data_IF_028933222032
#
_entry.id   IF_028933222032
#
_cell.length_a   1.000
_cell.length_b   1.000
_cell.length_c   1.000
_cell.angle_alpha   90.00
_cell.angle_beta   90.00
_cell.angle_gamma   90.00
#
_symmetry.space_group_name_H-M   'P 1'
#
loop_
_entity.id
_entity.type
_entity.pdbx_description
1 polymer ?
#
# COMPACT_ATOMS: atom_id res chain seq x y z
N UNK A 1 40.63 -52.14 63.96
CA UNK A 1 39.17 -51.82 63.69
C UNK A 1 38.72 -50.08 63.87
N UNK A 2 39.87 -49.52 64.55
CA UNK A 2 39.92 -47.90 63.75
C UNK A 2 40.66 -47.35 62.94
N UNK A 3 41.94 -48.10 62.03
CA UNK A 3 42.21 -47.76 61.14
C UNK A 3 41.12 -47.66 59.87
N UNK A 4 40.98 -48.82 59.87
CA UNK A 4 39.85 -49.07 58.82
C UNK A 4 38.39 -48.03 58.69
N UNK A 5 38.08 -47.75 59.50
CA UNK A 5 36.74 -46.91 60.00
C UNK A 5 37.06 -45.40 59.01
N UNK A 6 38.46 -44.90 59.95
CA UNK A 6 39.06 -43.66 59.46
C UNK A 6 39.62 -43.54 57.91
N UNK A 7 39.78 -44.83 57.35
CA UNK A 7 40.26 -45.08 55.57
C UNK A 7 39.03 -44.57 54.69
N UNK A 8 37.48 -45.22 55.58
CA UNK A 8 36.54 -45.29 55.23
C UNK A 8 35.95 -43.73 55.20
N UNK A 9 35.58 -43.28 55.94
CA UNK A 9 35.09 -42.08 56.38
C UNK A 9 36.45 -40.48 55.60
N UNK A 10 37.41 -41.15 55.11
CA UNK A 10 37.88 -40.32 54.52
C UNK A 10 38.15 -40.86 52.75
N UNK A 11 37.29 -42.00 52.43
CA UNK A 11 36.67 -42.14 50.75
C UNK A 11 35.31 -41.36 50.51
N UNK A 12 34.76 -41.63 51.94
CA UNK A 12 33.52 -40.66 51.89
C UNK A 12 33.79 -39.11 51.53
N UNK A 13 34.66 -38.80 52.40
CA UNK A 13 34.99 -37.50 52.18
C UNK A 13 35.66 -36.74 50.53
N UNK A 14 36.40 -37.41 50.00
CA UNK A 14 36.95 -37.44 49.24
C UNK A 14 35.64 -37.26 47.89
N UNK A 15 34.70 -38.25 48.08
CA UNK A 15 33.37 -38.32 47.08
C UNK A 15 32.52 -37.20 47.27
N UNK A 16 32.84 -37.24 48.70
CA UNK A 16 31.37 -35.63 48.60
C UNK A 16 32.09 -34.08 47.93
N UNK A 17 33.64 -33.76 48.10
CA UNK A 17 34.10 -33.19 47.92
C UNK A 17 34.10 -32.85 46.21
N UNK A 18 34.13 -34.37 45.57
CA UNK A 18 34.52 -34.23 43.94
C UNK A 18 33.20 -33.99 43.75
N UNK A 19 31.91 -34.85 44.03
CA UNK A 19 30.26 -34.25 44.09
C UNK A 19 30.12 -32.76 44.14
N UNK A 20 30.63 -32.18 45.29
CA UNK A 20 30.43 -30.98 45.17
C UNK A 20 31.22 -29.88 44.13
N UNK A 21 32.54 -30.46 43.40
CA UNK A 21 33.14 -29.51 42.35
C UNK A 21 32.70 -29.67 41.15
N UNK A 22 31.67 -30.88 40.83
CA UNK A 22 30.96 -31.23 39.64
C UNK A 22 29.50 -30.47 39.80
N UNK A 23 29.21 -30.24 40.81
CA UNK A 23 27.73 -29.55 41.00
C UNK A 23 28.27 -27.86 41.13
N UNK A 24 29.17 -27.42 41.37
CA UNK A 24 29.35 -26.31 40.95
C UNK A 24 30.55 -26.23 39.12
N UNK A 25 30.65 -26.67 39.00
CA UNK A 25 31.40 -26.57 37.26
C UNK A 25 29.85 -26.88 36.43
N UNK A 26 28.86 -27.96 36.75
CA UNK A 26 27.83 -27.60 36.21
C UNK A 26 26.74 -26.62 36.30
N UNK A 27 26.84 -26.12 37.54
CA UNK A 27 25.76 -24.52 37.65
C UNK A 27 26.41 -23.56 37.04
N UNK A 28 27.72 -23.49 37.04
CA UNK A 28 28.74 -22.52 36.28
C UNK A 28 28.28 -22.17 34.84
N UNK A 29 28.51 -23.80 33.99
CA UNK A 29 27.71 -23.59 33.12
C UNK A 29 26.72 -23.72 32.26
N UNK A 30 25.51 -23.80 33.67
CA UNK A 30 23.77 -23.48 33.54
C UNK A 30 23.73 -22.08 33.25
N UNK A 31 24.81 -21.51 34.49
CA UNK A 31 24.54 -20.23 34.75
C UNK A 31 25.11 -19.52 33.34
N UNK A 32 26.25 -19.48 32.80
CA UNK A 32 26.42 -19.03 31.25
C UNK A 32 26.34 -19.14 30.34
N UNK A 33 25.34 -20.39 30.26
CA UNK A 33 24.17 -21.21 29.22
C UNK A 33 22.90 -20.23 29.23
N UNK A 34 22.08 -18.93 30.61
CA UNK A 34 21.36 -18.73 30.59
C UNK A 34 21.80 -17.26 30.23
N UNK A 35 22.86 -16.82 31.27
CA UNK A 35 23.14 -15.55 30.72
C UNK A 35 23.76 -15.45 29.14
N UNK A 36 24.23 -16.12 28.22
CA UNK A 36 24.38 -16.14 26.83
C UNK A 36 22.60 -15.97 25.72
N UNK A 37 21.75 -17.11 26.36
CA UNK A 37 20.54 -17.02 25.54
C UNK A 37 19.65 -15.53 26.17
N UNK A 38 19.52 -15.35 27.58
CA UNK A 38 19.50 -13.87 27.65
C UNK A 38 19.94 -12.51 27.18
N UNK A 39 21.54 -12.44 26.60
CA UNK A 39 21.85 -11.33 25.89
C UNK A 39 21.44 -11.72 23.65
N UNK A 40 21.24 -12.95 23.58
CA UNK A 40 20.60 -13.02 22.42
C UNK A 40 18.94 -12.55 22.15
N UNK A 41 18.10 -12.87 23.53
CA UNK A 41 17.26 -13.05 23.40
C UNK A 41 16.52 -11.38 23.65
N UNK A 42 17.55 -10.62 24.64
CA UNK A 42 17.53 -9.23 24.37
C UNK A 42 17.74 -8.50 23.33
N UNK A 43 18.82 -8.84 22.56
CA UNK A 43 19.01 -8.60 21.13
C UNK A 43 18.00 -8.64 20.04
N UNK A 44 17.35 -9.65 20.22
CA UNK A 44 15.93 -10.23 19.08
C UNK A 44 15.02 -8.69 19.46
N UNK A 45 14.47 -9.41 20.80
CA UNK A 45 13.61 -7.61 21.45
C UNK A 45 14.01 -6.61 20.87
N UNK A 46 14.77 -6.12 21.06
CA UNK A 46 15.50 -5.29 20.38
C UNK A 46 15.19 -4.64 18.77
N UNK A 47 15.68 -5.87 18.26
CA UNK A 47 15.74 -5.57 16.78
C UNK A 47 14.13 -5.85 16.40
N UNK A 48 13.50 -6.67 17.38
CA UNK A 48 11.90 -6.76 16.79
C UNK A 48 11.12 -5.19 16.89
N UNK A 49 11.86 -4.57 18.29
CA UNK A 49 11.23 -3.40 18.05
C UNK A 49 11.56 -2.40 17.67
N UNK A 50 12.78 -2.44 17.25
CA UNK A 50 12.87 -1.25 15.92
C UNK A 50 12.06 -1.48 14.19
N UNK A 51 12.30 -2.71 13.96
CA UNK A 51 11.60 -3.34 13.01
C UNK A 51 9.78 -2.98 13.26
N UNK A 52 9.85 -2.72 14.30
CA UNK A 52 7.84 -2.25 14.52
C UNK A 52 8.05 -0.68 14.52
N UNK A 53 8.87 -0.09 15.16
CA UNK A 53 9.18 1.31 14.90
C UNK A 53 8.87 1.91 13.52
N UNK A 54 9.78 0.70 12.39
CA UNK A 54 10.11 1.34 11.13
C UNK A 54 8.28 0.82 10.79
N UNK A 55 7.84 0.42 11.16
CA UNK A 55 6.57 -0.04 10.21
C UNK A 55 5.19 0.97 10.39
N UNK A 56 5.50 1.46 11.81
CA UNK A 56 4.65 2.00 12.07
C UNK A 56 4.71 3.95 11.46
N UNK A 57 6.17 4.03 11.07
CA UNK A 57 6.59 5.05 11.05
C UNK A 57 6.24 5.14 9.34
N UNK A 58 6.30 4.12 8.65
CA UNK A 58 6.03 3.70 7.34
C UNK A 58 4.77 3.93 6.86
N UNK A 59 3.90 3.50 7.53
CA UNK A 59 2.23 3.42 7.97
C UNK A 59 1.82 4.85 7.95
N UNK A 60 2.18 4.94 8.47
CA UNK A 60 1.79 6.73 9.18
C UNK A 60 2.23 7.98 7.65
N UNK A 61 3.57 7.64 6.72
CA UNK A 61 3.76 8.03 5.72
C UNK A 61 3.12 7.95 4.60
N UNK A 62 2.74 6.85 4.51
CA UNK A 62 1.76 6.40 3.51
C UNK A 62 0.25 7.16 3.65
N UNK A 63 -0.17 6.97 5.07
CA UNK A 63 -1.41 7.81 5.41
C UNK A 63 -1.17 9.47 4.83
N UNK A 64 -0.43 9.97 4.82
CA UNK A 64 0.00 11.35 5.00
C UNK A 64 0.07 11.38 3.75
N UNK A 65 0.87 10.95 2.59
CA UNK A 65 0.61 11.12 1.50
C UNK A 65 -0.43 11.00 0.75
N UNK A 66 -1.16 9.85 0.62
CA UNK A 66 -2.75 9.66 0.55
C UNK A 66 -3.74 11.07 0.76
N UNK A 67 -3.37 11.75 2.54
CA UNK A 67 -4.48 12.69 2.20
C UNK A 67 -3.56 13.75 2.26
N UNK A 68 -2.72 13.81 0.92
CA UNK A 68 -2.04 14.83 0.24
C UNK A 68 -2.85 14.65 -1.13
N UNK A 69 -2.91 13.68 -1.94
CA UNK A 69 -3.09 13.19 -2.83
C UNK A 69 -4.84 13.53 -2.59
N UNK A 70 -5.35 13.28 -1.93
CA UNK A 70 -6.73 13.52 -2.00
C UNK A 70 -7.38 14.75 -1.54
N UNK A 71 -5.99 15.87 -0.94
CA UNK A 71 -7.06 17.43 -0.95
C UNK A 71 -5.99 17.65 -2.60
N UNK A 72 -4.98 17.38 -3.53
CA UNK A 72 -4.60 17.89 -5.16
C UNK A 72 -6.24 17.40 -5.87
N UNK A 73 -6.92 15.95 -5.14
CA UNK A 73 -7.87 15.66 -5.96
C UNK A 73 -9.21 16.96 -6.28
N UNK A 74 -9.49 16.72 -4.68
CA UNK A 74 -10.61 17.37 -4.61
C UNK A 74 -10.74 19.28 -5.20
N UNK A 75 -9.15 19.33 -4.80
CA UNK A 75 -8.34 21.07 -5.29
C UNK A 75 -8.86 21.08 -6.77
N UNK A 76 -8.30 20.17 -7.88
CA UNK A 76 -8.19 19.90 -9.08
C UNK A 76 -10.14 19.89 -9.57
N UNK A 77 -10.67 18.61 -9.02
CA UNK A 77 -12.08 18.54 -9.07
C UNK A 77 -12.82 20.01 -8.60
N UNK A 78 -12.70 20.88 -7.66
CA UNK A 78 -13.22 22.36 -7.85
C UNK A 78 -12.31 22.97 -8.51
N UNK A 79 -11.42 23.54 -9.20
CA UNK A 79 -11.16 23.93 -10.28
C UNK A 79 -11.68 23.87 -11.29
N UNK A 80 -12.05 22.54 -11.41
CA UNK A 80 -12.77 22.13 -12.97
C UNK A 80 -13.98 22.58 -12.85
N UNK A 81 -15.22 22.60 -11.80
CA UNK A 81 -16.12 22.40 -12.07
C UNK A 81 -16.44 24.17 -11.77
N UNK A 82 -15.64 25.32 -11.05
CA UNK A 82 -15.30 26.20 -11.38
C UNK A 82 -15.35 27.00 -12.80
N UNK A 83 -14.26 26.02 -14.00
CA UNK A 83 -13.85 26.16 -15.22
C UNK A 83 -15.31 26.33 -15.97
N UNK A 84 -16.19 24.66 -15.55
CA UNK A 84 -17.14 24.53 -16.57
C UNK A 84 -18.50 25.73 -16.49
N UNK A 85 -18.25 26.23 -15.08
CA UNK A 85 -19.58 26.94 -14.27
C UNK A 85 -19.15 28.40 -15.52
N UNK A 86 -17.95 29.02 -15.03
CA UNK A 86 -17.17 29.79 -15.85
C UNK A 86 -17.51 30.32 -17.63
N UNK A 87 -17.51 28.90 -17.85
CA UNK A 87 -17.79 28.35 -19.38
C UNK A 87 -19.20 28.78 -19.80
N UNK A 88 -19.86 28.06 -18.82
CA UNK A 88 -21.51 28.06 -18.71
C UNK A 88 -22.02 29.10 -18.91
N UNK A 89 -21.29 30.19 -18.40
CA UNK A 89 -21.92 31.41 -17.65
C UNK A 89 -21.43 32.44 -19.17
N UNK A 90 -20.10 32.30 -19.69
CA UNK A 90 -19.73 32.69 -20.71
C UNK A 90 -20.87 32.48 -21.75
N UNK A 91 -21.30 31.11 -21.87
CA UNK A 91 -21.99 30.87 -23.35
C UNK A 91 -23.60 31.40 -23.21
N UNK A 92 -24.22 32.18 -21.78
CA UNK A 92 -25.24 32.17 -21.76
C UNK A 92 -25.05 33.80 -22.14
N UNK A 93 -24.17 34.31 -21.39
CA UNK A 93 -24.20 35.95 -21.77
C UNK A 93 -23.45 36.16 -23.52
N UNK A 94 -23.04 35.44 -23.99
CA UNK A 94 -23.30 35.28 -25.43
C UNK A 94 -24.43 34.73 -26.48
N UNK A 95 -24.80 33.92 -25.75
CA UNK A 95 -26.41 33.52 -26.57
C UNK A 95 -27.50 34.93 -25.93
N UNK A 96 -27.34 35.20 -24.79
CA UNK A 96 -28.42 36.33 -24.57
C UNK A 96 -27.91 37.65 -25.69
N UNK A 97 -26.37 38.43 -25.59
CA UNK A 97 -25.96 39.32 -26.68
C UNK A 97 -26.37 38.86 -28.10
N UNK A 98 -26.23 37.78 -28.41
CA UNK A 98 -27.07 37.44 -29.41
C UNK A 98 -28.10 37.26 -29.71
N UNK A 99 -28.88 36.93 -28.71
CA UNK A 99 -30.44 37.52 -28.80
C UNK A 99 -30.93 38.59 -28.52
N UNK A 100 -30.30 39.57 -27.99
CA UNK A 100 -30.34 41.18 -28.28
C UNK A 100 -30.07 41.35 -29.38
N UNK A 101 -29.49 41.41 -30.26
CA UNK A 101 -29.14 41.39 -31.57
C UNK A 101 -29.54 40.90 -32.64
N UNK A 102 -30.54 40.00 -32.30
CA UNK A 102 -31.51 39.31 -33.06
C UNK A 102 -32.89 40.03 -32.73
N UNK A 103 -33.06 40.48 -31.12
CA UNK A 103 -34.26 41.31 -31.53
C UNK A 103 -34.53 42.90 -32.40
N UNK A 104 -32.84 43.19 -32.35
CA UNK A 104 -32.90 44.47 -33.05
C UNK A 104 -32.69 44.31 -34.55
N UNK A 105 -32.30 43.59 -34.89
CA UNK A 105 -31.93 42.73 -36.19
C UNK A 105 -33.16 42.18 -37.34
N UNK A 106 -34.10 42.15 -36.39
CA UNK A 106 -35.68 41.29 -37.20
C UNK A 106 -35.92 42.51 -38.48
N UNK A 107 -34.85 43.30 -39.11
CA UNK A 107 -35.42 43.58 -40.31
C UNK A 107 -34.16 44.02 -41.15
N UNK A 108 -34.07 42.36 -41.82
CA UNK A 108 -33.35 42.50 -42.98
C UNK A 108 -33.01 41.06 -42.83
N UNK A 109 -33.39 40.52 -43.52
CA UNK A 109 -32.97 39.28 -44.96
C UNK A 109 -31.64 38.42 -44.61
N UNK A 110 -32.22 37.28 -44.98
CA UNK A 110 -31.29 35.72 -45.29
C UNK A 110 -30.12 35.83 -45.26
N UNK A 111 -29.63 34.18 -45.62
CA UNK A 111 -28.63 33.40 -45.62
C UNK A 111 -27.22 33.21 -45.32
N UNK A 112 -26.48 32.96 -44.46
CA UNK A 112 -25.31 31.93 -45.24
C UNK A 112 -25.13 30.90 -43.95
N UNK A 113 -25.48 29.29 -44.44
CA UNK A 113 -24.68 28.02 -44.04
C UNK A 113 -23.05 28.32 -43.71
N UNK A 114 -22.82 28.51 -42.64
CA UNK A 114 -21.43 27.71 -42.00
C UNK A 114 -20.97 26.69 -41.58
N UNK A 115 -20.01 25.98 -42.00
CA UNK A 115 -19.10 24.43 -41.15
C UNK A 115 -19.21 24.50 -40.16
N UNK A 116 -18.89 23.42 -39.71
CA UNK A 116 -19.05 22.66 -38.14
C UNK A 116 -17.34 22.32 -38.32
N UNK A 117 -16.68 23.39 -36.70
CA UNK A 117 -15.25 22.81 -37.03
C UNK A 117 -15.26 21.60 -36.20
N UNK A 118 -14.40 20.20 -36.70
CA UNK A 118 -13.54 19.18 -36.53
C UNK A 118 -13.48 19.52 -34.64
N UNK A 119 -13.82 18.30 -34.00
CA UNK A 119 -13.33 18.60 -32.62
C UNK A 119 -12.30 16.90 -32.13
N UNK A 120 -10.88 17.59 -32.75
CA UNK A 120 -9.67 16.48 -32.64
C UNK A 120 -9.17 17.06 -31.87
N UNK A 121 -9.34 16.92 -30.72
CA UNK A 121 -8.30 17.37 -28.95
C UNK A 121 -8.94 15.99 -28.07
N UNK A 122 -8.42 14.57 -27.49
CA UNK A 122 -8.78 13.75 -26.80
C UNK A 122 -8.00 14.55 -25.62
N UNK A 123 -8.98 15.73 -25.05
CA UNK A 123 -9.04 15.81 -23.45
C UNK A 123 -9.46 14.47 -23.14
N UNK A 124 -8.31 13.57 -21.99
CA UNK A 124 -8.87 12.40 -21.21
C UNK A 124 -9.97 12.85 -19.86
N UNK A 125 -11.59 12.50 -20.37
CA UNK A 125 -12.14 13.00 -19.94
C UNK A 125 -12.07 12.10 -18.32
N UNK A 126 -11.76 13.04 -17.30
CA UNK A 126 -11.90 11.69 -15.53
C UNK A 126 -12.72 10.91 -15.36
N UNK A 127 -12.37 10.00 -15.38
CA UNK A 127 -13.34 8.62 -15.33
C UNK A 127 -14.19 8.31 -14.39
N UNK A 128 -15.14 9.38 -14.42
CA UNK A 128 -15.95 9.56 -13.79
C UNK A 128 -17.39 8.34 -13.85
N UNK A 129 -16.30 7.12 -13.57
CA UNK A 129 -16.87 5.61 -12.93
C UNK A 129 -17.60 5.04 -11.69
N UNK A 130 -18.62 5.15 -11.76
CA UNK A 130 -19.09 4.99 -10.39
C UNK A 130 -18.25 3.06 -9.73
N UNK A 131 -16.77 3.41 -9.43
CA UNK A 131 -15.69 2.28 -9.24
C UNK A 131 -16.97 1.55 -7.80
N UNK A 132 -17.50 2.09 -6.89
CA UNK A 132 -18.49 1.29 -6.20
C UNK A 132 -19.14 -0.24 -7.01
N UNK A 133 -19.75 0.50 -8.17
CA UNK A 133 -20.54 -0.92 -8.79
C UNK A 133 -19.51 -1.81 -9.22
N UNK A 134 -18.43 -1.93 -8.88
CA UNK A 134 -17.37 -2.93 -9.65
C UNK A 134 -17.12 -3.84 -8.49
N UNK A 135 -17.94 -3.76 -7.09
CA UNK A 135 -17.52 -4.63 -6.01
C UNK A 135 -17.70 -6.10 -6.31
N UNK A 136 -16.67 -6.78 -6.18
CA UNK A 136 -16.97 -8.27 -6.25
C UNK A 136 -16.53 -8.59 -8.30
N UNK A 137 -15.89 -7.40 -8.77
CA UNK A 137 -15.58 -7.87 -10.28
C UNK A 137 -14.27 -7.04 -10.25
N UNK A 138 -13.96 -6.41 -9.71
CA UNK A 138 -12.09 -6.05 -9.44
C UNK A 138 -11.42 -7.25 -10.30
N UNK A 139 -10.30 -7.04 -11.76
CA UNK A 139 -9.17 -7.99 -11.57
C UNK A 139 -8.44 -8.03 -10.28
N UNK A 140 -7.74 -9.00 -10.02
CA UNK A 140 -6.50 -9.76 -9.55
C UNK A 140 -5.46 -9.36 -10.04
N UNK A 141 -4.85 -8.07 -9.06
CA UNK A 141 -3.80 -7.41 -9.84
C UNK A 141 -2.29 -7.91 -10.00
N UNK A 142 -2.23 -9.47 -9.88
CA UNK A 142 -1.14 -10.39 -10.09
C UNK A 142 -1.69 -11.80 -9.81
N UNK A 143 -0.85 -12.61 -10.76
CA UNK A 143 -1.13 -13.79 -10.42
C UNK A 143 -0.06 -14.56 -8.94
N UNK A 144 -0.57 -14.93 -7.72
CA UNK A 144 0.15 -15.56 -7.15
C UNK A 144 -0.53 -16.11 -6.03
N UNK A 145 -0.09 -16.64 -5.03
CA UNK A 145 -0.51 -16.83 -3.76
C UNK A 145 -0.74 -15.52 -2.81
N UNK A 146 -1.63 -15.60 -2.09
CA UNK A 146 -2.12 -14.30 -1.43
C UNK A 146 -1.84 -15.24 0.09
N UNK A 147 -0.53 -14.38 0.65
CA UNK A 147 0.02 -14.85 2.06
C UNK A 147 0.08 -14.08 3.21
N UNK A 148 -0.75 -12.78 2.93
CA UNK A 148 -1.19 -11.98 3.94
C UNK A 148 -2.58 -11.19 3.87
N UNK A 149 -3.26 -11.13 4.38
CA UNK A 149 -4.72 -10.78 4.25
C UNK A 149 -4.83 -9.71 5.13
N UNK A 150 -6.09 -8.53 4.32
CA UNK A 150 -6.51 -7.57 5.27
C UNK A 150 -6.93 -7.60 6.94
N UNK A 151 -6.75 -7.15 7.84
CA UNK A 151 -6.52 -7.56 8.93
C UNK A 151 -6.03 -8.25 9.94
N UNK A 152 -5.39 -9.16 9.27
CA UNK A 152 -4.60 -10.22 9.90
C UNK A 152 -3.12 -9.60 10.39
N UNK A 153 -2.55 -10.32 12.09
CA UNK A 153 -1.39 -9.11 12.51
C UNK A 153 -0.35 -9.64 11.60
N UNK A 154 0.21 -8.49 11.32
CA UNK A 154 1.80 -9.14 10.94
C UNK A 154 2.84 -9.88 12.04
N UNK A 155 3.07 -10.53 11.52
CA UNK A 155 4.22 -11.53 12.50
C UNK A 155 5.81 -10.59 12.95
N UNK A 156 6.05 -10.84 13.80
CA UNK A 156 6.84 -10.73 14.18
C UNK A 156 7.03 -9.17 15.24
N UNK A 157 5.84 -8.34 15.18
CA UNK A 157 5.58 -7.13 15.90
C UNK A 157 4.68 -7.87 16.87
N UNK A 158 5.05 -6.75 18.35
CA UNK A 158 4.37 -7.08 19.50
C UNK A 158 3.24 -6.25 18.96
N UNK A 159 2.35 -7.24 18.40
CA UNK A 159 0.74 -7.58 17.84
C UNK A 159 -0.40 -6.84 17.76
N UNK A 160 0.13 -5.71 17.73
CA UNK A 160 -1.16 -4.65 17.17
C UNK A 160 -1.02 -3.83 15.71
N UNK A 161 -0.05 -4.11 15.19
CA UNK A 161 0.27 -3.52 13.27
C UNK A 161 -0.61 -4.78 12.74
N UNK A 162 -1.85 -4.70 11.94
CA UNK A 162 -2.40 -5.33 11.27
C UNK A 162 -2.74 -5.06 9.83
N UNK A 163 -2.27 -6.22 9.04
CA UNK A 163 -2.38 -5.73 7.21
C UNK A 163 -3.60 -4.86 6.98
N UNK A 164 -3.03 -4.12 6.17
CA UNK A 164 -3.97 -3.19 5.63
C UNK A 164 -4.94 -3.52 3.97
N UNK A 165 -3.70 -4.42 3.68
CA UNK A 165 -4.50 -4.62 2.16
C UNK A 165 -3.81 -6.51 2.34
N UNK A 166 -3.60 -6.86 1.07
CA UNK A 166 -3.11 -8.27 0.43
C UNK A 166 -1.84 -7.97 -0.02
N UNK A 167 -0.84 -8.91 0.83
CA UNK A 167 0.58 -9.67 0.11
C UNK A 167 0.04 -10.77 -1.05
N UNK A 168 0.84 -10.59 -1.85
CA UNK A 168 0.24 -11.03 -3.30
C UNK A 168 2.05 -11.67 -3.68
N UNK A 169 2.17 -13.40 -3.03
CA UNK A 169 3.93 -13.60 -3.91
C UNK A 169 3.49 -14.04 -5.26
N UNK A 170 4.30 -13.77 -6.15
CA UNK A 170 4.67 -14.07 -7.48
C UNK A 170 5.64 -13.84 -7.87
N UNK A 171 6.18 -14.29 -9.45
CA UNK A 171 7.78 -14.22 -10.01
C UNK A 171 7.82 -12.81 -9.55
N UNK A 172 9.30 -12.79 -9.75
CA UNK A 172 10.12 -11.10 -9.57
C UNK A 172 9.79 -10.73 -11.45
N UNK A 173 9.20 -9.80 -11.82
CA UNK A 173 8.95 -8.78 -12.88
C UNK A 173 7.58 -9.92 -13.87
N UNK A 174 6.77 -10.41 -12.80
CA UNK A 174 5.37 -10.73 -13.39
C UNK A 174 4.74 -9.50 -13.82
N UNK A 175 3.96 -9.09 -14.65
CA UNK A 175 2.65 -8.31 -14.74
C UNK A 175 1.98 -7.78 -13.36
N UNK A 176 2.01 -6.55 -13.01
CA UNK A 176 0.69 -5.77 -11.67
C UNK A 176 -0.13 -5.58 -13.09
N UNK A 177 -1.44 -5.73 -13.16
CA UNK A 177 -2.48 -5.37 -13.63
C UNK A 177 -3.44 -3.72 -13.11
N UNK A 178 -3.95 -3.07 -13.25
CA UNK A 178 -4.97 -2.02 -12.76
C UNK A 178 -6.18 -2.71 -12.53
N UNK A 179 -6.40 -2.90 -10.88
CA UNK A 179 -7.55 -3.95 -10.77
C UNK A 179 -9.24 -2.98 -10.96
N UNK A 180 -8.68 -2.13 -10.93
CA UNK A 180 -10.00 -1.33 -11.91
C UNK A 180 -9.83 -0.15 -12.50
N UNK A 181 -10.58 0.55 -13.92
CA UNK A 181 -10.46 1.86 -14.23
C UNK A 181 -9.98 3.01 -13.35
N UNK A 182 -9.11 3.94 -13.84
CA UNK A 182 -8.78 5.34 -13.40
C UNK A 182 -7.29 5.98 -13.80
N UNK A 183 -6.82 6.88 -13.01
CA UNK A 183 -5.96 7.91 -13.42
C UNK A 183 -4.63 7.68 -12.23
N UNK A 184 -3.43 7.42 -12.92
CA UNK A 184 -2.65 7.56 -11.73
C UNK A 184 -1.79 8.74 -11.05
N UNK A 185 -1.97 8.83 -9.80
CA UNK A 185 -1.69 10.04 -9.18
C UNK A 185 -0.92 9.63 -8.28
N UNK A 186 0.15 8.69 -8.09
CA UNK A 186 1.03 8.76 -7.71
C UNK A 186 1.75 7.39 -8.03
N UNK A 187 3.45 7.60 -8.65
CA UNK A 187 3.90 6.80 -9.29
C UNK A 187 5.46 7.36 -9.43
N UNK A 188 6.33 6.42 -7.92
CA UNK A 188 7.49 7.05 -7.08
C UNK A 188 8.03 6.13 -6.00
N UNK A 189 9.25 6.22 -5.86
CA UNK A 189 9.75 5.30 -4.76
C UNK A 189 9.19 5.82 -3.82
N UNK A 190 8.42 5.19 -2.58
CA UNK A 190 8.58 5.50 -1.31
C UNK A 190 9.36 4.65 -0.06
N UNK A 191 9.76 5.02 0.76
CA UNK A 191 10.34 4.14 1.97
C UNK A 191 9.71 3.26 2.46
N UNK A 192 9.91 2.13 2.68
CA UNK A 192 8.94 0.97 3.22
C UNK A 192 7.68 0.20 2.46
N UNK A 193 7.84 0.92 1.31
CA UNK A 193 6.80 0.38 -0.15
C UNK A 193 7.53 0.15 -1.20
N UNK A 194 8.85 0.83 -1.13
CA UNK A 194 9.44 0.00 -2.66
C UNK A 194 8.99 1.30 -3.67
N UNK A 195 9.54 0.79 -4.93
CA UNK A 195 8.32 1.57 -6.33
C UNK A 195 6.92 1.31 -5.81
N UNK A 196 6.38 2.48 -5.60
CA UNK A 196 4.98 2.80 -5.44
C UNK A 196 3.69 3.57 -6.64
N UNK A 197 2.62 3.04 -6.89
CA UNK A 197 2.05 3.37 -8.03
C UNK A 197 0.36 3.33 -6.78
N UNK A 198 -0.41 4.51 -7.14
CA UNK A 198 -1.48 4.71 -6.94
C UNK A 198 -2.50 5.13 -7.70
N UNK A 199 -3.37 4.60 -7.92
CA UNK A 199 -4.50 4.76 -8.93
C UNK A 199 -5.68 5.44 -8.41
N UNK A 200 -6.42 6.74 -8.64
CA UNK A 200 -7.56 7.17 -8.57
C UNK A 200 -8.74 6.47 -9.11
N UNK A 201 -9.84 5.98 -8.75
CA UNK A 201 -10.92 5.89 -9.39
C UNK A 201 -11.80 6.14 -9.58
N UNK A 202 -12.02 7.82 -8.41
CA UNK A 202 -12.94 8.57 -8.65
C UNK A 202 -13.73 7.98 -7.29
N UNK A 203 -14.43 9.45 -6.83
CA UNK A 203 -15.29 8.95 -5.62
C UNK A 203 -15.09 8.55 -4.74
N UNK A 204 -13.53 9.36 -4.38
CA UNK A 204 -13.15 8.74 -3.16
C UNK A 204 -12.27 7.16 -3.02
N UNK A 205 -12.19 6.71 -4.26
CA UNK A 205 -11.17 5.60 -4.47
C UNK A 205 -10.19 5.27 -4.94
N UNK A 206 -9.69 4.47 -3.75
CA UNK A 206 -7.99 4.31 -4.67
C UNK A 206 -7.56 3.52 -3.97
N UNK A 207 -6.93 2.90 -5.33
CA UNK A 207 -6.26 1.67 -5.36
C UNK A 207 -3.86 1.93 -5.21
N UNK A 208 -3.87 1.01 -3.87
CA UNK A 208 -2.08 1.17 -4.06
C UNK A 208 -1.69 -0.22 -4.48
N UNK A 209 -0.42 -0.10 -5.01
CA UNK A 209 0.44 -1.51 -5.80
C UNK A 209 1.90 -0.53 -4.99
N UNK A 210 2.42 -1.28 -4.34
CA UNK A 210 3.54 -1.26 -3.62
C UNK A 210 4.66 -2.90 -3.96
N UNK A 211 5.59 -2.51 -3.64
CA UNK A 211 7.01 -3.72 -4.04
C UNK A 211 7.27 -4.07 -5.65
N UNK A 212 6.80 -3.11 -5.87
CA UNK A 212 7.38 -3.38 -7.73
C UNK A 212 8.63 -3.18 -8.00
N UNK A 213 9.18 -3.77 -9.38
CA UNK A 213 10.61 -3.75 -9.72
C UNK A 213 10.47 -2.53 -10.66
N UNK A 214 9.38 -2.52 -11.52
CA UNK A 214 9.44 -1.51 -12.49
C UNK A 214 8.05 -0.80 -12.65
N UNK A 215 7.87 0.80 -12.47
CA UNK A 215 6.81 1.23 -12.93
C UNK A 215 6.66 1.50 -13.70
N UNK A 216 5.31 1.14 -15.37
CA UNK A 216 4.93 1.56 -16.25
C UNK A 216 4.58 2.77 -16.78
N UNK A 217 3.55 3.42 -15.79
CA UNK A 217 2.70 4.54 -15.48
C UNK A 217 3.28 5.56 -14.98
N UNK A 218 3.09 6.82 -15.40
CA UNK A 218 3.15 7.89 -14.77
C UNK A 218 1.99 8.64 -13.84
N UNK A 219 2.36 9.86 -13.47
CA UNK A 219 1.12 10.30 -12.80
C UNK A 219 0.30 11.18 -13.84
N UNK A 220 -1.13 11.14 -13.88
CA UNK A 220 -1.81 11.64 -14.97
C UNK A 220 -2.13 10.33 -16.36
N UNK A 221 -1.43 9.38 -16.25
CA UNK A 221 -1.72 8.28 -16.90
C UNK A 221 -2.98 7.94 -16.58
N UNK A 222 -4.18 7.88 -17.60
CA UNK A 222 -5.46 6.85 -17.43
C UNK A 222 -4.80 5.42 -18.11
N UNK A 223 -5.76 4.10 -16.74
CA UNK A 223 -5.74 3.41 -17.12
C UNK A 223 -7.04 2.59 -17.16
N UNK A 224 -6.76 1.15 -17.60
CA UNK A 224 -8.14 0.38 -17.99
C UNK A 224 -7.99 -0.68 -16.94
N UNK A 225 -8.94 -1.55 -16.57
CA UNK A 225 -9.13 -2.45 -15.46
C UNK A 225 -8.50 -3.62 -16.15
N UNK A 226 -7.18 -4.46 -15.92
CA UNK A 226 -6.61 -5.31 -16.34
C UNK A 226 -5.11 -4.50 -17.65
N UNK A 227 -5.64 -2.88 -17.65
CA UNK A 227 -4.19 -2.75 -18.09
C UNK A 227 -2.95 -3.28 -17.49
N UNK A 228 -2.20 -3.32 -18.27
CA UNK A 228 -0.36 -2.98 -17.16
C UNK A 228 0.03 -2.01 -16.54
N UNK A 229 0.11 -2.11 -15.40
CA UNK A 229 0.96 -0.84 -14.80
C UNK A 229 2.40 -0.75 -14.26
N UNK A 230 2.70 -1.92 -13.95
CA UNK A 230 3.74 -2.46 -13.01
C UNK A 230 4.12 -3.50 -13.76
N UNK A 231 5.61 -4.36 -12.81
CA UNK A 231 5.91 -5.31 -12.33
C UNK A 231 6.14 -5.68 -10.98
N UNK A 232 5.82 -6.95 -10.58
CA UNK A 232 6.03 -7.76 -9.52
C UNK A 232 7.55 -7.41 -9.11
N UNK A 233 8.29 -6.65 -7.53
CA UNK A 233 9.54 -7.16 -7.17
C UNK A 233 9.52 -7.07 -5.37
N UNK A 234 10.90 -6.58 -5.07
CA UNK A 234 10.80 -6.74 -3.62
C UNK A 234 11.49 -5.50 -3.23
N UNK A 235 11.19 -3.95 -4.14
CA UNK A 235 11.67 -3.01 -3.53
C UNK A 235 11.43 -2.30 -2.20
N UNK A 236 10.54 -2.85 -1.67
CA UNK A 236 10.02 -2.35 -0.27
C UNK A 236 10.61 -2.90 0.64
N UNK A 237 11.63 -3.86 0.53
CA UNK A 237 12.57 -4.84 2.04
C UNK A 237 12.00 -6.06 2.26
N UNK A 238 10.80 -6.69 1.34
CA UNK A 238 10.49 -7.56 1.84
C UNK A 238 11.64 -8.68 1.47
N UNK A 239 11.45 -9.88 2.19
CA UNK A 239 12.44 -11.42 1.91
C UNK A 239 12.17 -11.90 0.39
N UNK A 240 11.11 -11.84 -0.31
CA UNK A 240 10.67 -12.67 -1.20
C UNK A 240 9.83 -11.67 -2.08
N UNK A 241 9.95 -11.87 -3.24
CA UNK A 241 9.05 -10.96 -4.46
C UNK A 241 7.20 -11.26 -4.67
N UNK A 242 6.93 -10.44 -3.98
CA UNK A 242 5.76 -10.28 -4.09
C UNK A 242 4.56 -8.74 -4.36
N UNK A 243 3.94 -8.29 -4.34
CA UNK A 243 2.79 -7.47 -4.88
C UNK A 243 1.52 -6.95 -3.30
N UNK A 244 2.48 -5.70 -2.88
CA UNK A 244 1.57 -5.38 -1.69
C UNK A 244 0.36 -4.90 -2.30
N UNK A 245 -0.95 -5.05 -2.20
CA UNK A 245 -1.95 -4.41 -2.84
C UNK A 245 -3.27 -3.90 -2.13
N UNK A 246 -3.40 -2.77 -1.75
CA UNK A 246 -4.21 -2.07 -0.98
C UNK A 246 -5.32 -1.42 -1.68
N UNK A 247 -6.58 -1.81 -1.08
CA UNK A 247 -8.19 -0.43 -1.93
C UNK A 247 -7.74 0.60 0.07
N UNK A 248 -8.58 1.54 -0.90
CA UNK A 248 -8.72 3.17 0.05
C UNK A 248 -10.35 3.28 0.07
N UNK A 249 -10.91 4.11 0.53
CA UNK A 249 -12.18 5.06 0.54
C UNK A 249 -12.32 5.75 1.20
N UNK A 250 -12.45 7.11 1.06
CA UNK A 250 -12.33 8.15 1.86
C UNK A 250 -10.69 8.10 2.71
N UNK A 251 -9.64 7.93 2.27
CA UNK A 251 -8.51 7.37 2.71
C UNK A 251 -8.30 6.48 3.70
N UNK A 252 -9.49 5.75 4.05
CA UNK A 252 -9.58 4.46 5.27
C UNK A 252 -9.30 3.02 4.33
N UNK A 253 -8.41 2.48 4.28
CA UNK A 253 -7.89 0.83 4.25
C UNK A 253 -9.15 0.11 4.52
N UNK A 254 -9.58 -0.59 3.67
CA UNK A 254 -10.67 -1.51 3.51
C UNK A 254 -10.23 -2.86 2.84
N UNK A 255 -11.25 -4.20 2.96
CA UNK A 255 -11.08 -5.99 2.73
C UNK A 255 -11.23 -5.65 0.88
N UNK A 256 -9.44 -5.91 0.28
CA UNK A 256 -9.58 -5.87 -0.62
C UNK A 256 -10.19 -6.97 -1.61
N UNK A 257 -10.29 -8.15 -0.89
CA UNK A 257 -10.84 -9.70 -1.11
C UNK A 257 -12.19 -9.98 -1.41
N UNK A 258 -12.47 -8.86 -1.04
CA UNK A 258 -14.32 -8.37 -1.38
C UNK A 258 -14.72 -8.03 -2.47
N UNK A 259 -13.91 -7.67 -2.87
CA UNK A 259 -13.86 -6.22 -4.36
C UNK A 259 -13.35 -7.01 -5.55
N UNK A 260 -12.32 -8.17 -5.50
CA UNK A 260 -11.84 -8.86 -6.29
C UNK A 260 -12.48 -10.08 -6.70
N UNK A 261 -13.00 -10.03 -8.29
CA UNK A 261 -13.76 -11.10 -8.81
C UNK A 261 -12.90 -12.75 -8.02
N UNK A 262 -14.12 -13.67 -7.84
CA UNK A 262 -13.80 -14.84 -7.33
C UNK A 262 -13.99 -15.63 -8.84
N UNK A 263 -12.30 -16.15 -8.88
CA UNK A 263 -12.71 -17.53 -9.91
C UNK A 263 -13.36 -18.19 -9.66
#
# INVERSE_FOLDING_TARGET
>A
IVTAKANETQQELIRIETAQQNICSELEREKTRRESAFAQLKKELSSQKARYEQLVKNDRQLTDLIADIDKQIAAAAARERAMKEALAAAKRREQEKAAAKRKESKKTTQTAKMAKPDPRRTTVAPTTGNFGKLRGKLTMPTKGTIVAKFGQKREGAASTLAWRGLLIRAKQGQDVVAAGPGTVVFSDWMRGFGNLLIVDHGSNYLSVYANNETLYKSVGDAVKQGETIASVGSSGGEDAPGLYFELRYKGKPFDPSRWIAKN
#
